data_IF_600150845521
#
_entry.id   IF_600150845521
#
_cell.length_a   1.000
_cell.length_b   1.000
_cell.length_c   1.000
_cell.angle_alpha   90.00
_cell.angle_beta   90.00
_cell.angle_gamma   90.00
#
_symmetry.space_group_name_H-M   'P 1'
#
loop_
_entity.id
_entity.type
_entity.pdbx_description
1 polymer ?
#
# COMPACT_ATOMS: atom_id res chain seq x y z
N UNK A 1 7.03 -5.66 -26.76
CA UNK A 1 6.21 -5.49 -25.26
C UNK A 1 4.56 -5.16 -25.34
N UNK A 2 3.97 -5.62 -25.86
CA UNK A 2 2.56 -4.85 -25.96
C UNK A 2 1.46 -5.19 -24.68
N UNK A 3 2.17 -4.11 -23.87
CA UNK A 3 1.52 -4.18 -22.73
C UNK A 3 -0.39 -3.96 -22.64
N UNK A 4 -1.76 -4.50 -23.63
CA UNK A 4 -2.48 -4.27 -23.98
C UNK A 4 -3.32 -5.10 -23.03
N UNK A 5 -2.96 -6.23 -22.81
CA UNK A 5 -3.43 -7.80 -22.34
C UNK A 5 -3.22 -8.03 -21.24
N UNK A 6 -3.30 -7.75 -20.11
CA UNK A 6 -2.63 -8.22 -18.73
C UNK A 6 -4.00 -8.17 -17.87
N UNK A 7 -4.01 -9.80 -17.60
CA UNK A 7 -5.08 -10.26 -16.80
C UNK A 7 -5.81 -9.46 -15.39
N UNK A 8 -5.85 -8.77 -14.83
CA UNK A 8 -6.14 -8.13 -13.87
C UNK A 8 -6.54 -8.71 -13.07
N UNK A 9 -6.03 -10.17 -11.42
CA UNK A 9 -6.80 -10.63 -10.92
C UNK A 9 -6.54 -9.57 -9.24
N UNK A 10 -7.71 -9.12 -8.98
CA UNK A 10 -7.84 -8.10 -8.23
C UNK A 10 -8.88 -9.09 -6.95
N UNK A 11 -8.57 -9.67 -6.35
CA UNK A 11 -9.88 -10.68 -5.59
C UNK A 11 -9.58 -10.03 -3.95
N UNK A 12 -10.36 -9.37 -3.54
CA UNK A 12 -10.13 -8.39 -2.14
C UNK A 12 -11.08 -8.58 -1.03
N UNK A 13 -10.69 -8.74 -0.22
CA UNK A 13 -11.98 -8.77 0.85
C UNK A 13 -13.10 -7.74 1.40
N UNK A 14 -12.46 -6.54 0.80
CA UNK A 14 -13.15 -5.29 0.92
C UNK A 14 -13.54 -5.09 -0.60
N UNK A 15 -13.37 -5.75 -1.53
CA UNK A 15 -13.82 -5.71 -2.61
C UNK A 15 -15.29 -5.29 -3.13
N UNK A 16 -16.17 -6.04 -2.18
CA UNK A 16 -17.33 -6.33 -2.79
C UNK A 16 -18.15 -4.70 -2.21
N UNK A 17 -17.74 -3.89 -1.32
CA UNK A 17 -18.20 -3.01 -0.73
C UNK A 17 -17.52 -1.63 -1.35
N UNK A 18 -15.84 -1.50 -1.87
CA UNK A 18 -15.40 -0.52 -2.39
C UNK A 18 -15.83 -0.28 -3.91
N UNK A 19 -15.89 -1.43 -4.41
CA UNK A 19 -16.45 -1.31 -6.54
C UNK A 19 -17.66 0.07 -6.30
N UNK A 20 -18.94 -0.86 -5.79
CA UNK A 20 -20.00 0.28 -5.59
C UNK A 20 -20.03 1.51 -5.48
N UNK A 21 -19.04 1.57 -4.23
CA UNK A 21 -18.53 2.77 -3.58
C UNK A 21 -17.94 3.83 -4.64
N UNK A 22 -16.41 3.22 -5.00
CA UNK A 22 -15.98 4.26 -6.14
C UNK A 22 -16.51 4.03 -7.19
N UNK A 23 -17.78 3.75 -7.50
CA UNK A 23 -18.23 3.59 -9.04
C UNK A 23 -19.48 4.83 -8.67
N UNK A 24 -19.76 4.21 -7.72
CA UNK A 24 -20.91 5.74 -7.53
C UNK A 24 -20.01 7.61 -6.91
N UNK A 25 -19.00 7.08 -6.53
CA UNK A 25 -17.99 8.21 -6.39
C UNK A 25 -17.23 8.74 -7.76
N UNK A 26 -17.21 8.07 -8.58
CA UNK A 26 -16.73 8.31 -9.79
C UNK A 26 -17.91 8.95 -10.64
N UNK A 27 -19.00 8.47 -11.02
CA UNK A 27 -20.36 9.15 -11.43
C UNK A 27 -20.51 10.08 -11.14
N UNK A 28 -20.19 10.66 -9.68
CA UNK A 28 -20.82 12.05 -9.42
C UNK A 28 -19.73 13.00 -8.95
N UNK A 29 -18.54 12.56 -9.66
CA UNK A 29 -17.52 13.50 -9.65
C UNK A 29 -17.51 14.60 -10.64
N UNK A 30 -17.13 15.95 -10.41
CA UNK A 30 -17.13 17.04 -10.89
C UNK A 30 -16.44 16.46 -12.17
N UNK A 31 -17.02 17.55 -13.56
CA UNK A 31 -15.97 16.93 -15.14
C UNK A 31 -14.78 17.50 -14.85
N UNK A 32 -14.54 18.72 -14.22
CA UNK A 32 -13.02 19.11 -14.05
C UNK A 32 -11.50 18.57 -13.06
N UNK A 33 -12.39 17.46 -12.75
CA UNK A 33 -11.28 16.59 -11.67
C UNK A 33 -11.03 15.47 -12.79
N UNK A 34 -9.76 15.25 -13.17
CA UNK A 34 -9.10 14.24 -13.59
C UNK A 34 -8.48 12.96 -12.87
N UNK A 35 -8.27 11.84 -13.64
CA UNK A 35 -7.55 10.86 -12.95
C UNK A 35 -6.14 11.37 -12.43
N UNK A 36 -5.20 11.69 -12.97
CA UNK A 36 -3.93 12.95 -12.60
C UNK A 36 -4.41 13.72 -11.11
N UNK A 37 -6.00 14.29 -11.29
CA UNK A 37 -5.62 15.32 -10.08
C UNK A 37 -5.64 14.15 -8.94
N UNK A 38 -6.66 13.44 -9.30
CA UNK A 38 -6.61 12.43 -7.96
C UNK A 38 -5.61 11.70 -7.43
N UNK A 39 -5.01 11.27 -8.60
CA UNK A 39 -3.14 10.75 -8.21
C UNK A 39 -2.36 11.65 -6.91
N UNK A 40 -2.69 12.62 -7.54
CA UNK A 40 -2.10 13.78 -6.83
C UNK A 40 -2.59 14.65 -5.01
N UNK A 41 -3.84 13.77 -5.47
CA UNK A 41 -5.14 13.84 -4.32
C UNK A 41 -3.75 12.72 -3.19
N UNK A 42 -4.02 11.79 -3.89
CA UNK A 42 -3.05 10.31 -3.55
C UNK A 42 -2.29 10.98 -2.84
N UNK A 43 -0.74 11.08 -3.46
CA UNK A 43 0.23 11.75 -2.87
C UNK A 43 -0.09 12.35 -1.74
N UNK A 44 -1.15 13.62 -1.85
CA UNK A 44 -0.89 14.54 -0.46
C UNK A 44 -1.55 14.22 0.15
N UNK A 45 -2.28 12.62 0.37
CA UNK A 45 -2.86 12.13 1.31
C UNK A 45 -1.51 11.27 1.81
N UNK A 46 -0.35 10.81 0.98
CA UNK A 46 1.01 10.08 2.01
C UNK A 46 1.76 11.56 2.58
N UNK A 47 1.46 12.59 2.18
CA UNK A 47 2.56 13.85 2.70
C UNK A 47 1.54 13.83 4.04
N UNK A 48 0.47 13.67 4.36
CA UNK A 48 -0.12 14.37 5.32
C UNK A 48 0.01 12.66 6.27
N UNK A 49 0.13 11.61 5.59
CA UNK A 49 0.83 10.48 7.03
C UNK A 49 2.00 10.67 7.18
N UNK A 50 2.86 11.48 6.26
CA UNK A 50 4.37 11.50 6.96
C UNK A 50 4.48 12.53 7.69
N UNK A 51 3.96 13.64 7.64
CA UNK A 51 3.83 15.12 8.29
C UNK A 51 3.12 14.24 9.87
N UNK A 52 1.79 14.23 9.77
CA UNK A 52 1.14 13.06 10.68
C UNK A 52 2.00 12.08 12.14
N UNK A 53 2.58 10.83 11.49
CA UNK A 53 3.68 10.37 12.04
C UNK A 53 4.65 11.76 12.80
N UNK A 54 5.48 12.26 12.20
CA UNK A 54 6.45 13.09 12.13
C UNK A 54 5.94 13.95 13.68
N UNK A 55 4.44 14.48 13.42
CA UNK A 55 4.30 15.42 14.71
C UNK A 55 3.60 14.76 15.78
N UNK A 56 3.77 13.59 15.57
CA UNK A 56 3.47 12.50 17.07
C UNK A 56 4.86 12.73 17.90
N UNK A 57 5.99 12.96 17.68
CA UNK A 57 6.59 13.33 18.63
C UNK A 57 6.13 14.76 19.80
N UNK A 58 5.67 15.67 19.02
CA UNK A 58 5.45 16.70 19.74
C UNK A 58 4.03 16.51 20.75
N UNK A 59 2.84 15.53 19.88
CA UNK A 59 1.56 14.96 19.88
C UNK A 59 0.90 14.02 19.52
N UNK A 60 0.30 12.90 20.70
CA UNK A 60 -0.17 11.94 20.28
C UNK A 60 -1.49 12.26 19.28
N UNK A 61 -2.11 13.02 19.31
CA UNK A 61 -2.96 13.51 18.60
C UNK A 61 -3.10 13.44 17.08
N UNK A 62 -1.98 13.72 16.02
CA UNK A 62 -1.38 13.65 14.90
C UNK A 62 -1.47 12.32 14.24
N UNK A 63 -1.60 11.59 15.10
CA UNK A 63 -2.05 10.01 15.30
C UNK A 63 -3.72 10.20 13.95
N UNK A 64 -4.67 11.04 14.39
CA UNK A 64 -5.54 11.64 13.53
C UNK A 64 -4.97 11.71 12.06
N UNK A 65 -4.33 13.02 11.78
CA UNK A 65 -3.81 13.64 10.96
C UNK A 65 -3.02 12.52 10.15
N UNK A 66 -2.42 11.43 10.40
CA UNK A 66 -1.93 10.23 9.34
C UNK A 66 -3.39 9.79 9.35
N UNK A 67 -4.04 9.56 9.96
CA UNK A 67 -5.62 8.17 9.32
C UNK A 67 -6.13 9.20 8.65
N UNK A 68 -6.03 10.68 8.38
CA UNK A 68 -7.02 11.55 7.49
C UNK A 68 -6.20 10.99 6.26
N UNK A 69 -4.75 11.04 6.46
CA UNK A 69 -3.82 10.75 5.38
C UNK A 69 -4.36 9.69 4.57
N UNK A 70 -4.28 8.48 5.47
CA UNK A 70 -4.81 7.35 4.57
C UNK A 70 -6.14 7.45 4.17
N UNK A 71 -6.99 8.23 4.14
CA UNK A 71 -8.26 8.45 3.66
C UNK A 71 -8.25 8.73 2.72
N UNK A 72 -7.66 9.84 2.35
CA UNK A 72 -6.94 10.70 0.96
C UNK A 72 -6.46 10.01 0.17
N UNK A 73 -5.26 9.37 0.90
CA UNK A 73 -4.41 8.63 -0.03
C UNK A 73 -5.58 7.59 -0.80
N UNK A 74 -5.90 6.58 -0.23
CA UNK A 74 -6.95 5.61 -0.31
C UNK A 74 -8.19 6.25 -1.68
N UNK A 75 -8.96 7.37 -1.33
CA UNK A 75 -9.32 8.18 -1.88
C UNK A 75 -9.07 8.40 -3.50
N UNK A 76 -7.85 9.51 -3.55
CA UNK A 76 -6.93 9.05 -4.83
C UNK A 76 -6.97 8.12 -5.47
N UNK A 77 -5.93 7.46 -4.93
CA UNK A 77 -4.93 6.23 -5.42
C UNK A 77 -6.53 4.89 -5.85
N UNK A 78 -7.19 5.00 -5.34
CA UNK A 78 -8.77 3.76 -5.52
C UNK A 78 -9.14 4.33 -6.46
N UNK A 79 -9.51 5.63 -6.61
CA UNK A 79 -10.69 6.81 -7.20
C UNK A 79 -10.03 7.06 -8.55
N UNK A 80 -8.70 7.36 -8.95
CA UNK A 80 -8.05 7.95 -10.04
C UNK A 80 -8.12 6.79 -11.39
N UNK A 81 -7.97 5.53 -10.82
CA UNK A 81 -8.14 4.23 -12.33
C UNK A 81 -9.25 3.99 -12.25
N UNK A 82 -10.33 4.14 -11.78
CA UNK A 82 -11.67 3.56 -11.43
C UNK A 82 -12.48 4.93 -12.27
N UNK A 83 -12.20 6.09 -11.89
CA UNK A 83 -12.69 7.28 -12.65
C UNK A 83 -11.94 7.42 -14.54
N UNK A 84 -10.62 7.17 -14.38
CA UNK A 84 -10.35 7.24 -15.91
C UNK A 84 -11.18 5.63 -16.91
N UNK A 85 -11.43 4.53 -15.98
CA UNK A 85 -12.33 3.20 -17.10
C UNK A 85 -13.50 4.38 -17.14
N UNK A 86 -14.88 4.62 -15.94
CA UNK A 86 -15.91 5.30 -16.12
C UNK A 86 -16.10 6.42 -17.15
N UNK A 87 -15.22 7.11 -17.72
CA UNK A 87 -15.06 8.34 -18.18
C UNK A 87 -14.37 7.86 -19.62
N UNK A 88 -13.91 6.71 -19.82
CA UNK A 88 -13.18 5.46 -21.07
C UNK A 88 -11.99 6.54 -21.58
N UNK A 89 -11.58 7.18 -20.75
CA UNK A 89 -10.09 8.15 -20.75
C UNK A 89 -8.60 7.07 -20.41
N UNK A 90 -8.94 6.25 -20.31
CA UNK A 90 -7.54 5.68 -19.90
C UNK A 90 -6.40 5.63 -20.57
N UNK A 91 -5.18 5.77 -20.17
CA UNK A 91 -3.67 5.63 -20.75
C UNK A 91 -3.54 4.44 -20.17
N UNK A 92 -2.80 3.62 -20.55
CA UNK A 92 -2.63 2.41 -19.81
C UNK A 92 -1.29 2.17 -19.54
N UNK A 93 -0.19 2.76 -20.80
CA UNK A 93 1.15 2.91 -20.49
C UNK A 93 1.48 3.51 -19.41
N UNK A 94 1.26 5.37 -19.51
CA UNK A 94 0.95 6.50 -18.48
C UNK A 94 0.59 5.83 -17.35
N UNK A 95 -0.72 5.34 -17.06
CA UNK A 95 -1.58 5.43 -15.90
C UNK A 95 -0.46 3.91 -15.23
N UNK A 96 -0.39 2.74 -15.93
CA UNK A 96 0.74 2.03 -15.25
C UNK A 96 2.37 2.58 -14.51
N UNK A 97 2.86 3.48 -15.18
CA UNK A 97 3.92 3.91 -14.95
C UNK A 97 3.47 4.75 -13.74
N UNK A 98 2.44 6.11 -13.75
CA UNK A 98 2.64 6.92 -12.72
C UNK A 98 2.06 6.06 -11.40
N UNK A 99 1.18 5.29 -11.32
CA UNK A 99 0.61 4.19 -10.37
C UNK A 99 1.59 3.49 -9.67
N UNK A 100 2.54 2.93 -10.30
CA UNK A 100 3.67 2.19 -9.70
C UNK A 100 4.79 3.42 -9.16
N UNK A 101 4.73 4.23 -9.57
CA UNK A 101 6.26 5.13 -9.06
C UNK A 101 5.35 5.92 -8.19
N UNK A 102 4.25 6.07 -7.92
CA UNK A 102 3.81 7.23 -6.99
C UNK A 102 3.20 5.88 -5.96
N UNK A 103 2.77 4.88 -6.11
CA UNK A 103 3.07 3.68 -4.94
C UNK A 103 4.09 3.20 -4.22
N UNK A 104 5.41 3.41 -5.06
CA UNK A 104 6.71 3.34 -4.38
C UNK A 104 7.01 4.30 -3.35
N UNK A 105 6.49 5.72 -4.22
CA UNK A 105 6.91 6.78 -3.53
C UNK A 105 5.68 7.32 -1.99
N UNK A 106 4.55 6.33 -2.31
CA UNK A 106 3.83 6.95 -1.37
C UNK A 106 3.97 5.71 -0.10
N UNK A 107 4.62 4.49 -0.38
CA UNK A 107 5.08 4.15 1.19
C UNK A 107 6.11 3.97 1.55
N UNK A 108 7.60 5.29 0.90
CA UNK A 108 8.36 5.39 1.26
C UNK A 108 8.12 6.30 2.17
N UNK A 109 7.33 7.39 2.16
CA UNK A 109 7.06 8.17 2.96
C UNK A 109 5.82 7.73 4.07
N UNK A 110 4.87 6.27 4.03
CA UNK A 110 4.54 6.03 4.98
C UNK A 110 5.44 5.15 5.98
N UNK A 111 6.06 4.07 5.68
CA UNK A 111 7.39 3.51 6.11
C UNK A 111 8.52 4.73 6.96
N UNK A 112 8.59 5.59 6.42
CA UNK A 112 9.95 6.86 7.09
C UNK A 112 9.05 7.51 8.08
N UNK A 113 7.21 7.70 8.17
CA UNK A 113 6.83 8.30 9.02
C UNK A 113 6.61 7.89 10.00
N UNK A 114 6.27 6.63 10.13
CA UNK A 114 6.09 5.40 11.03
C UNK A 114 6.74 5.05 11.89
N UNK A 115 8.23 5.42 11.04
CA UNK A 115 9.78 5.23 11.60
C UNK A 115 10.14 5.99 12.61
N UNK A 116 10.07 7.39 12.06
CA UNK A 116 10.07 8.38 12.58
C UNK A 116 9.27 8.96 14.33
N UNK A 117 8.35 8.01 14.31
CA UNK A 117 7.18 8.54 15.05
C UNK A 117 7.49 7.35 16.74
N UNK A 118 7.34 7.99 17.60
CA UNK A 118 7.53 7.32 19.08
C UNK A 118 7.01 5.84 19.05
N UNK A 119 6.64 5.53 18.32
CA UNK A 119 5.65 3.96 18.32
C UNK A 119 6.45 2.88 17.74
N UNK A 120 7.43 2.99 16.33
CA UNK A 120 7.93 2.26 15.61
C UNK A 120 9.36 2.05 15.34
N UNK A 121 10.30 1.46 15.65
CA UNK A 121 11.51 1.70 15.58
C UNK A 121 12.06 2.02 14.23
N UNK A 122 12.58 2.48 13.80
CA UNK A 122 12.86 3.14 12.25
C UNK A 122 13.66 1.90 11.30
N UNK A 123 14.06 1.25 12.02
CA UNK A 123 14.96 -0.14 11.84
C UNK A 123 13.66 -1.06 11.11
N UNK A 124 12.76 -1.25 11.95
CA UNK A 124 11.77 -2.46 11.74
C UNK A 124 10.80 -1.50 10.76
N UNK A 125 10.73 -0.45 10.73
CA UNK A 125 9.71 0.34 9.22
C UNK A 125 10.15 -0.10 8.14
N UNK A 126 11.59 0.17 7.89
CA UNK A 126 12.75 0.13 6.86
C UNK A 126 12.53 -1.27 6.37
N UNK A 127 12.36 -1.92 7.40
CA UNK A 127 12.47 -3.98 7.22
C UNK A 127 10.93 -4.38 6.27
N UNK A 128 9.96 -3.44 6.52
CA UNK A 128 8.43 -3.19 6.22
C UNK A 128 8.79 -2.77 4.49
N UNK A 129 9.44 -1.80 4.62
CA UNK A 129 9.51 -0.98 3.11
C UNK A 129 10.24 -1.79 2.35
N UNK A 130 11.18 -2.30 2.59
CA UNK A 130 12.01 -2.81 1.65
C UNK A 130 11.21 -4.31 1.51
N UNK A 131 10.67 -5.20 2.51
CA UNK A 131 9.51 -6.12 2.20
C UNK A 131 8.34 -6.21 0.87
N UNK A 132 8.36 -4.51 1.39
CA UNK A 132 6.70 -4.31 0.14
C UNK A 132 7.38 -4.14 -1.15
N UNK A 133 8.67 -3.58 -1.00
CA UNK A 133 9.36 -3.02 -2.27
C UNK A 133 10.03 -4.45 -3.04
N UNK A 134 10.39 -4.90 -2.30
CA UNK A 134 10.47 -6.49 -2.62
C UNK A 134 9.57 -7.16 -3.64
N UNK A 135 8.22 -6.90 -2.66
CA UNK A 135 6.94 -7.41 -3.44
C UNK A 135 6.66 -6.35 -4.41
N UNK A 136 6.51 -5.72 -4.76
CA UNK A 136 6.41 -4.68 -5.70
C UNK A 136 7.39 -5.25 -7.23
N UNK A 137 8.55 -5.39 -7.32
CA UNK A 137 9.84 -5.74 -8.23
C UNK A 137 9.54 -7.18 -8.46
N UNK A 138 8.79 -8.24 -7.49
CA UNK A 138 8.29 -9.34 -7.98
C UNK A 138 7.06 -8.97 -8.50
N UNK A 139 6.30 -8.54 -8.90
CA UNK A 139 5.44 -8.26 -9.53
C UNK A 139 5.45 -7.52 -10.85
N UNK A 140 6.31 -6.45 -10.82
CA UNK A 140 6.92 -6.07 -11.91
C UNK A 140 7.95 -6.92 -12.98
N UNK A 141 8.55 -7.93 -12.56
CA UNK A 141 9.14 -9.04 -13.19
C UNK A 141 8.56 -9.99 -13.62
N UNK A 142 7.05 -10.26 -12.81
CA UNK A 142 6.14 -11.73 -13.16
C UNK A 142 5.51 -11.02 -14.69
N UNK A 143 5.39 -9.76 -14.07
CA UNK A 143 4.39 -9.26 -15.05
C UNK A 143 5.13 -8.75 -16.68
N UNK A 144 6.50 -8.49 -16.79
CA UNK A 144 7.10 -8.62 -17.75
C UNK A 144 7.41 -10.16 -18.36
N UNK A 145 7.44 -10.87 -17.41
CA UNK A 145 7.89 -12.89 -17.84
C UNK A 145 6.44 -13.26 -18.49
N UNK A 146 5.13 -13.13 -17.73
CA UNK A 146 4.08 -13.98 -17.75
C UNK A 146 2.87 -13.35 -18.72
N UNK A 147 3.22 -11.84 -18.57
CA UNK A 147 2.26 -11.19 -19.24
C UNK A 147 0.88 -11.28 -17.89
N UNK A 148 1.17 -11.53 -16.88
CA UNK A 148 -0.01 -11.78 -15.87
C UNK A 148 -0.07 -10.25 -14.46
N UNK A 149 -0.65 -9.42 -14.58
CA UNK A 149 -0.56 -8.86 -12.96
C UNK A 149 -1.40 -8.81 -12.13
N UNK A 150 -0.83 -9.64 -11.26
CA UNK A 150 -1.85 -10.27 -9.72
C UNK A 150 -1.16 -9.33 -9.30
N UNK A 151 -2.56 -8.42 -8.45
CA UNK A 151 -2.40 -7.43 -7.57
C UNK A 151 -2.05 -8.10 -6.44
N UNK A 152 -3.47 -8.88 -5.87
CA UNK A 152 -3.69 -9.48 -4.52
C UNK A 152 -2.83 -11.35 -4.61
N UNK A 153 -2.26 -10.75 -3.25
CA UNK A 153 -1.73 -12.17 -2.72
C UNK A 153 -2.63 -12.47 -1.34
N UNK A 154 -3.22 -13.98 -1.19
CA UNK A 154 -3.85 -13.81 -0.15
C UNK A 154 -5.44 -13.31 0.28
N UNK A 155 -5.74 -12.69 -0.65
CA UNK A 155 -7.21 -11.49 -0.65
C UNK A 155 -7.24 -10.36 0.43
N UNK A 156 -5.67 -9.79 0.92
CA UNK A 156 -5.07 -8.98 0.69
C UNK A 156 -4.76 -7.95 0.34
N UNK A 157 -5.21 -6.95 0.00
CA UNK A 157 -4.79 -5.75 -0.98
C UNK A 157 -4.08 -4.51 -0.40
N UNK A 158 -4.07 -3.48 -1.16
CA UNK A 158 -4.21 -2.09 -0.78
C UNK A 158 -5.19 -1.41 0.26
N UNK A 159 -6.09 -1.43 -0.02
CA UNK A 159 -7.40 -1.13 0.51
C UNK A 159 -7.27 -1.97 1.90
N UNK A 160 -7.11 -3.27 2.37
CA UNK A 160 -6.84 -3.94 3.33
C UNK A 160 -5.58 -2.93 4.30
N UNK A 161 -4.57 -2.70 3.74
CA UNK A 161 -3.85 -2.59 4.38
C UNK A 161 -3.47 -0.78 5.08
N UNK A 162 -4.56 0.14 4.36
CA UNK A 162 -4.76 0.98 4.91
C UNK A 162 -5.61 1.34 5.75
N UNK A 163 -6.81 0.31 5.76
CA UNK A 163 -7.84 0.46 6.75
C UNK A 163 -7.02 -0.38 7.94
N UNK A 164 -6.19 -1.52 7.81
CA UNK A 164 -5.39 -2.34 8.95
C UNK A 164 -4.47 -0.88 9.59
N UNK A 165 -4.07 0.29 8.89
CA UNK A 165 -3.27 1.47 9.44
C UNK A 165 -3.89 2.40 10.43
N UNK A 166 -5.24 2.61 9.91
CA UNK A 166 -6.16 3.78 10.76
C UNK A 166 -6.20 3.25 11.91
N UNK A 167 -6.96 1.85 11.68
CA UNK A 167 -6.70 0.97 13.03
C UNK A 167 -6.00 1.11 14.27
N UNK A 168 -5.14 0.41 13.58
CA UNK A 168 -3.62 0.88 14.23
C UNK A 168 -3.37 1.79 14.63
N UNK A 169 -3.52 3.04 14.12
CA UNK A 169 -3.45 4.62 14.70
C UNK A 169 -4.14 4.67 15.76
N UNK A 170 -5.84 4.29 15.57
CA UNK A 170 -6.75 4.26 16.70
C UNK A 170 -6.37 3.44 17.93
N UNK A 171 -5.45 2.24 17.42
CA UNK A 171 -5.07 1.53 19.14
C UNK A 171 -3.72 2.23 19.60
N UNK A 172 -3.11 2.69 19.13
CA UNK A 172 -2.13 3.52 19.20
C UNK A 172 -2.36 4.76 20.13
N UNK A 173 -3.13 5.49 19.70
CA UNK A 173 -4.11 6.79 20.04
C UNK A 173 -4.62 6.24 21.67
N UNK A 174 -5.19 5.17 21.93
CA UNK A 174 -5.58 4.57 23.17
C UNK A 174 -4.67 3.63 24.00
N UNK A 175 -3.60 3.00 23.54
CA UNK A 175 -2.99 2.69 24.26
C UNK A 175 -1.89 2.60 24.16
N UNK A 176 -0.84 3.47 25.13
CA UNK A 176 0.32 4.51 25.15
C UNK A 176 1.31 3.18 25.17
N UNK A 177 2.45 3.21 23.68
CA UNK A 177 3.42 2.36 23.69
C UNK A 177 3.66 0.95 24.75
N UNK A 178 2.38 0.30 24.72
CA UNK A 178 2.71 -0.90 25.73
C UNK A 178 4.34 -1.99 25.25
N UNK A 179 4.60 -1.98 26.43
CA UNK A 179 6.06 -2.73 26.12
C UNK A 179 6.07 -4.17 26.46
N UNK A 180 7.16 -5.11 25.77
CA UNK A 180 7.23 -6.21 26.13
C UNK A 180 8.36 -6.84 25.96
N UNK A 181 8.79 -7.54 27.28
CA UNK A 181 9.80 -8.00 27.63
C UNK A 181 10.10 -9.31 26.77
N UNK A 182 11.16 -9.34 25.53
CA UNK A 182 11.69 -10.54 24.91
C UNK A 182 12.92 -10.90 25.61
N UNK A 183 13.43 -11.87 24.72
CA UNK A 183 14.87 -12.73 25.34
C UNK A 183 15.92 -11.73 25.04
N UNK A 184 15.90 -10.85 24.48
CA UNK A 184 16.76 -9.61 23.39
C UNK A 184 16.27 -8.06 24.10
N UNK A 185 15.59 -7.64 24.78
CA UNK A 185 15.07 -7.19 25.61
C UNK A 185 13.56 -6.19 25.54
N UNK A 186 13.46 -5.12 26.13
CA UNK A 186 12.45 -4.32 26.24
C UNK A 186 12.07 -3.98 24.76
N UNK A 187 10.79 -4.36 24.06
CA UNK A 187 10.28 -4.37 22.72
C UNK A 187 9.01 -3.56 23.24
N UNK A 188 8.44 -2.55 21.75
CA UNK A 188 7.17 -2.36 21.60
C UNK A 188 6.09 -3.45 20.91
N UNK A 189 5.09 -3.45 21.51
CA UNK A 189 4.35 -4.81 20.96
C UNK A 189 4.14 -3.84 19.22
N UNK A 190 3.88 -2.52 18.90
CA UNK A 190 3.88 -1.90 17.52
C UNK A 190 5.24 -2.67 17.31
N UNK A 191 6.14 -2.50 17.60
CA UNK A 191 7.38 -2.93 16.50
C UNK A 191 7.52 -4.57 16.45
N UNK A 192 7.28 -4.96 17.22
CA UNK A 192 6.78 -6.69 16.71
C UNK A 192 5.55 -7.29 16.01
N UNK A 193 4.74 -6.83 15.96
CA UNK A 193 3.72 -6.08 14.96
C UNK A 193 4.49 -6.37 13.70
N UNK A 194 4.85 -4.94 13.45
CA UNK A 194 5.35 -4.35 12.31
C UNK A 194 6.52 -5.53 11.24
N UNK A 195 7.30 -5.97 12.77
CA UNK A 195 8.71 -6.97 12.37
C UNK A 195 7.94 -8.05 11.96
N UNK A 196 6.70 -9.04 12.24
CA UNK A 196 5.81 -9.58 11.98
C UNK A 196 5.12 -9.92 10.61
N UNK A 197 4.86 -8.73 10.81
CA UNK A 197 3.97 -8.14 8.99
C UNK A 197 5.50 -8.14 8.23
N UNK A 198 6.55 -7.21 8.19
CA UNK A 198 7.95 -7.17 7.34
C UNK A 198 8.51 -8.66 7.51
N UNK A 199 8.88 -9.38 8.26
CA UNK A 199 9.02 -11.20 7.80
C UNK A 199 7.95 -11.44 7.11
N UNK A 200 6.60 -11.48 7.21
CA UNK A 200 5.82 -12.07 6.49
C UNK A 200 5.96 -12.18 4.79
N UNK A 201 5.80 -10.27 4.65
CA UNK A 201 6.39 -9.76 3.03
C UNK A 201 7.42 -10.53 2.58
N UNK A 202 8.55 -11.15 3.55
CA UNK A 202 9.80 -11.43 2.95
C UNK A 202 9.53 -12.79 2.60
N UNK A 203 8.73 -13.70 3.35
CA UNK A 203 8.15 -15.02 3.19
C UNK A 203 7.41 -15.14 2.17
N UNK A 204 6.68 -14.57 1.96
CA UNK A 204 5.85 -14.16 0.77
C UNK A 204 6.95 -14.16 -0.55
N UNK A 205 7.39 -12.99 -0.83
CA UNK A 205 8.18 -12.87 -1.52
C UNK A 205 8.98 -14.21 -2.00
N UNK A 206 10.16 -14.52 -1.31
CA UNK A 206 10.60 -15.68 -1.75
C UNK A 206 10.27 -16.89 -2.17
N UNK A 207 9.10 -17.10 -1.18
CA UNK A 207 8.06 -18.50 -1.91
C UNK A 207 7.77 -18.21 -3.09
N UNK A 208 6.93 -16.68 -2.90
CA UNK A 208 6.30 -17.09 -4.87
C UNK A 208 7.76 -16.93 -5.58
N UNK A 209 8.92 -16.24 -5.40
CA UNK A 209 9.88 -16.20 -6.11
C UNK A 209 10.34 -17.66 -6.88
N UNK A 210 10.64 -18.26 -5.86
CA UNK A 210 10.86 -19.86 -5.86
C UNK A 210 9.71 -20.61 -6.57
N UNK A 211 8.66 -20.56 -6.36
CA UNK A 211 7.56 -21.30 -7.07
C UNK A 211 7.66 -20.65 -8.58
N UNK A 212 7.36 -19.56 -8.91
CA UNK A 212 7.32 -19.21 -10.38
C UNK A 212 8.41 -19.62 -11.29
N UNK A 213 9.67 -19.76 -9.99
CA UNK A 213 11.27 -19.84 -10.87
C UNK A 213 11.46 -21.20 -11.27
N UNK A 214 10.54 -22.59 -10.42
CA UNK A 214 10.22 -23.51 -11.11
C UNK A 214 9.13 -23.37 -12.00
N UNK A 215 8.35 -22.93 -11.85
CA UNK A 215 7.14 -23.17 -13.19
C UNK A 215 7.73 -23.08 -14.23
N UNK A 216 8.70 -21.48 -14.21
CA UNK A 216 9.05 -21.02 -15.52
C UNK A 216 10.18 -22.60 -15.95
N UNK A 217 11.10 -22.92 -15.01
CA UNK A 217 12.13 -24.00 -15.62
C UNK A 217 11.12 -25.54 -16.17
N UNK A 218 10.03 -25.39 -15.95
CA UNK A 218 9.33 -26.65 -16.46
C UNK A 218 8.91 -26.52 -17.82
N UNK A 219 8.97 -25.21 -18.55
CA UNK A 219 8.00 -24.70 -19.06
C UNK A 219 9.95 -24.94 -20.23
N UNK A 220 9.70 -26.15 -20.84
CA UNK A 220 10.49 -25.82 -22.00
C UNK A 220 10.44 -24.72 -23.13
N UNK A 221 11.25 -23.59 -22.99
CA UNK A 221 11.43 -23.29 -24.34
C UNK A 221 11.24 -24.50 -25.78
#
# INVERSE_FOLDING_TARGET
MDIKSHQRVNDILLGPLERPLLQTLAAKMPRWVTPDILTAVGVLGAVFIFAGYGLTNVNHNFLWLASFGFVLNWFGDSLDGTLARYRKIQRPKFGFFIDHTVDAFNEFLIAVGLGLSPYVSFNIACLGLIGYLLLSVFVYVRTCVDGVFQISYGKIGPTEIRVIFILLNAVMYLVEKPEVLLPWGLTSIYDVMCGLLAAGLMLVFLVSTFQQAKKLAQLKE
#
